data_IF_515589638239
#
_entry.id   IF_515589638239
#
_cell.length_a   1.000
_cell.length_b   1.000
_cell.length_c   1.000
_cell.angle_alpha   90.00
_cell.angle_beta   90.00
_cell.angle_gamma   90.00
#
_symmetry.space_group_name_H-M   'P 1'
#
loop_
_entity.id
_entity.type
_entity.pdbx_description
1 polymer ?
#
# COMPACT_ATOMS: atom_id res chain seq x y z
N UNK A 1 80.68 -6.39 72.10
CA UNK A 1 80.91 -7.41 71.27
C UNK A 1 80.29 -8.26 70.20
N UNK A 2 80.31 -8.81 69.27
CA UNK A 2 79.27 -9.37 68.31
C UNK A 2 80.22 -10.16 67.56
N UNK A 3 79.73 -11.52 67.48
CA UNK A 3 80.73 -12.88 66.31
C UNK A 3 80.34 -12.98 65.30
N UNK A 4 81.33 -12.94 64.27
CA UNK A 4 80.80 -13.54 63.00
C UNK A 4 80.40 -14.71 62.97
N UNK A 5 79.47 -15.16 62.18
CA UNK A 5 79.23 -16.60 61.61
C UNK A 5 79.11 -16.43 60.06
N UNK A 6 79.62 -17.67 59.29
CA UNK A 6 79.41 -18.20 58.44
C UNK A 6 78.67 -18.35 57.13
N UNK A 7 79.03 -18.04 55.92
CA UNK A 7 78.08 -18.49 54.54
C UNK A 7 78.51 -19.61 54.43
N UNK A 8 76.85 -19.89 54.30
CA UNK A 8 76.26 -21.34 53.23
C UNK A 8 75.52 -20.81 52.19
N UNK A 9 75.78 -21.23 50.99
CA UNK A 9 75.22 -21.53 49.48
C UNK A 9 74.14 -21.95 49.89
N UNK A 10 72.87 -22.30 49.59
CA UNK A 10 72.08 -23.49 49.53
C UNK A 10 71.90 -23.79 47.95
N UNK A 11 71.87 -24.78 47.37
CA UNK A 11 72.01 -25.72 46.17
C UNK A 11 70.35 -25.64 45.15
N UNK A 12 70.66 -24.89 44.02
CA UNK A 12 69.82 -25.15 42.75
C UNK A 12 68.66 -26.42 43.03
N UNK A 13 67.41 -25.83 42.97
CA UNK A 13 66.54 -27.03 43.23
C UNK A 13 65.42 -26.90 41.77
N UNK A 14 65.99 -27.72 40.62
CA UNK A 14 65.46 -27.52 39.17
C UNK A 14 63.50 -27.36 39.77
N UNK A 15 63.45 -26.11 39.57
CA UNK A 15 61.19 -26.09 39.30
C UNK A 15 61.10 -27.41 38.21
N UNK A 16 59.97 -28.13 38.56
CA UNK A 16 59.23 -29.15 38.19
C UNK A 16 58.26 -28.09 37.51
N UNK A 17 58.08 -28.01 35.99
CA UNK A 17 56.89 -26.98 35.30
C UNK A 17 55.88 -28.09 35.51
N UNK A 18 54.63 -27.59 36.30
CA UNK A 18 53.38 -27.92 36.16
C UNK A 18 52.86 -27.74 34.74
N UNK A 19 52.61 -28.58 33.94
CA UNK A 19 51.75 -28.02 32.26
C UNK A 19 50.28 -27.91 33.40
N UNK A 20 49.89 -26.64 33.20
CA UNK A 20 48.44 -26.38 33.52
C UNK A 20 47.85 -26.73 32.25
N UNK A 21 47.24 -27.76 31.98
CA UNK A 21 45.56 -28.12 31.71
C UNK A 21 44.93 -26.96 31.42
N UNK A 22 44.55 -26.29 30.00
CA UNK A 22 44.27 -25.09 29.42
C UNK A 22 42.81 -26.40 29.21
N UNK A 23 41.99 -25.70 30.31
CA UNK A 23 40.27 -26.39 29.93
C UNK A 23 40.20 -25.26 29.04
N UNK A 24 39.84 -25.82 28.10
CA UNK A 24 38.91 -25.29 27.14
C UNK A 24 37.57 -24.74 27.49
N UNK A 25 37.39 -24.07 28.29
CA UNK A 25 35.65 -23.65 28.15
C UNK A 25 34.80 -23.21 26.98
N UNK A 26 34.10 -24.64 26.57
CA UNK A 26 33.48 -23.49 25.66
C UNK A 26 32.71 -22.59 26.02
N UNK A 27 32.86 -21.41 25.53
CA UNK A 27 31.98 -20.22 25.53
C UNK A 27 30.66 -20.13 24.63
N UNK A 28 29.81 -20.47 25.15
CA UNK A 28 28.20 -19.92 24.23
C UNK A 28 28.18 -18.67 24.09
N UNK A 29 27.99 -18.50 22.95
CA UNK A 29 27.51 -17.14 22.71
C UNK A 29 26.26 -17.22 22.68
N UNK A 30 25.69 -16.37 23.74
CA UNK A 30 24.86 -15.90 24.12
C UNK A 30 24.44 -14.92 22.96
N UNK A 31 23.63 -14.70 21.98
CA UNK A 31 23.71 -14.05 21.10
C UNK A 31 22.29 -13.43 21.29
N UNK A 32 22.10 -12.01 21.96
CA UNK A 32 20.82 -11.87 22.97
C UNK A 32 19.94 -11.49 21.15
N UNK A 33 18.41 -12.23 21.52
CA UNK A 33 17.79 -11.98 20.52
C UNK A 33 17.32 -10.35 19.99
N UNK A 34 18.15 -10.02 18.48
CA UNK A 34 17.64 -8.82 18.11
C UNK A 34 15.94 -8.32 18.04
N UNK A 35 15.35 -7.39 18.75
CA UNK A 35 13.99 -6.97 18.24
C UNK A 35 13.85 -7.33 17.47
N UNK A 36 12.80 -8.35 16.81
CA UNK A 36 12.84 -8.86 15.50
C UNK A 36 12.04 -7.35 15.22
N UNK A 37 11.87 -7.21 13.83
CA UNK A 37 11.17 -6.80 13.49
C UNK A 37 9.74 -6.98 13.18
N UNK A 38 8.73 -5.70 13.92
CA UNK A 38 7.33 -5.89 14.14
C UNK A 38 6.27 -4.91 13.40
N UNK A 39 5.75 -4.83 12.85
CA UNK A 39 5.21 -3.91 11.89
C UNK A 39 3.45 -3.88 12.46
N UNK A 40 2.95 -4.77 13.47
CA UNK A 40 2.04 -4.55 13.99
C UNK A 40 1.67 -3.57 14.84
N UNK A 41 0.72 -2.91 14.37
CA UNK A 41 -0.03 -1.43 15.18
C UNK A 41 -0.95 -1.89 15.87
N UNK A 42 -1.38 -1.39 17.23
CA UNK A 42 -1.95 -1.87 18.05
C UNK A 42 -3.62 -1.57 17.64
N UNK A 43 -4.03 -0.42 17.03
CA UNK A 43 -5.05 -0.03 15.99
C UNK A 43 -4.88 0.45 14.78
N UNK A 44 -6.36 0.82 14.19
CA UNK A 44 -6.07 1.52 12.83
C UNK A 44 -6.10 2.95 13.23
N UNK A 45 -6.09 3.62 14.35
CA UNK A 45 -5.82 5.18 14.66
C UNK A 45 -4.45 5.55 14.57
N UNK A 46 -3.55 4.19 15.20
CA UNK A 46 -2.29 4.11 15.07
C UNK A 46 -1.42 4.19 13.56
N UNK A 47 -2.76 3.25 12.80
CA UNK A 47 -1.68 2.67 11.60
C UNK A 47 -2.07 3.70 10.75
N UNK A 48 -3.23 5.42 11.25
CA UNK A 48 -3.29 6.19 9.95
C UNK A 48 -3.01 7.56 10.74
N UNK A 49 -2.18 7.77 11.90
CA UNK A 49 -1.43 8.83 12.74
C UNK A 49 -0.82 9.86 11.81
N UNK A 50 -0.89 9.45 10.39
CA UNK A 50 0.26 10.77 9.85
C UNK A 50 -0.82 10.58 8.09
N UNK A 51 -2.00 10.23 8.19
CA UNK A 51 -2.97 10.24 6.93
C UNK A 51 -3.30 11.56 6.96
N UNK A 52 -3.32 12.40 5.79
CA UNK A 52 -3.28 13.41 5.34
C UNK A 52 -4.12 14.03 4.29
N UNK A 53 -5.07 14.93 4.11
CA UNK A 53 -6.35 15.37 3.14
C UNK A 53 -5.62 15.53 1.75
N UNK A 54 -6.20 15.18 0.70
CA UNK A 54 -5.77 15.72 -0.72
C UNK A 54 -4.54 14.03 -1.49
N UNK A 55 -4.43 12.95 -0.55
CA UNK A 55 -3.88 11.93 -0.96
C UNK A 55 -4.41 10.92 -1.67
N UNK A 56 -3.88 10.12 -2.59
CA UNK A 56 -4.26 9.16 -3.31
C UNK A 56 -4.23 7.84 -2.56
N UNK A 57 -5.12 7.34 -2.25
CA UNK A 57 -5.48 5.84 -1.47
C UNK A 57 -5.86 5.06 -2.94
N UNK A 58 -5.01 3.66 -2.61
CA UNK A 58 -5.11 2.76 -3.30
C UNK A 58 -5.92 1.59 -2.46
N UNK A 59 -7.51 1.47 -2.94
CA UNK A 59 -8.70 0.68 -2.10
C UNK A 59 -8.44 -0.97 -2.25
N UNK A 60 -8.03 -1.79 -2.21
CA UNK A 60 -8.49 -2.99 -2.76
C UNK A 60 -10.01 -3.90 -2.31
N UNK A 61 -10.18 -4.82 -2.91
CA UNK A 61 -11.72 -5.28 -2.67
C UNK A 61 -12.22 -5.30 -4.58
N UNK A 62 -12.88 -6.08 -4.44
CA UNK A 62 -14.26 -6.30 -5.40
C UNK A 62 -15.40 -6.55 -5.12
N UNK A 63 -16.07 -5.54 -5.36
CA UNK A 63 -17.56 -5.71 -4.36
C UNK A 63 -17.18 -5.37 -3.32
N UNK A 64 -18.05 -5.93 -2.30
CA UNK A 64 -17.86 -6.36 -0.93
C UNK A 64 -16.87 -7.57 -0.12
N UNK A 65 -16.18 -8.16 -1.69
CA UNK A 65 -14.94 -9.14 -1.36
C UNK A 65 -13.89 -8.72 -1.16
N UNK A 66 -12.92 -8.72 0.13
CA UNK A 66 -11.51 -8.23 0.71
C UNK A 66 -11.44 -7.07 0.55
N UNK A 67 -12.85 -6.22 1.15
CA UNK A 67 -12.65 -4.89 1.38
C UNK A 67 -12.37 -4.68 2.75
N UNK A 68 -10.83 -3.33 3.31
CA UNK A 68 -10.19 -3.04 4.49
C UNK A 68 -10.80 -2.38 5.20
N UNK A 69 -12.20 -2.92 5.42
CA UNK A 69 -13.35 -1.84 6.16
C UNK A 69 -12.60 -1.32 7.66
N UNK A 70 -11.81 -2.35 8.22
CA UNK A 70 -11.49 -1.40 9.69
C UNK A 70 -10.51 -0.15 9.54
N UNK A 71 -9.82 -0.14 8.61
CA UNK A 71 -9.07 1.37 8.07
C UNK A 71 -10.16 2.02 7.30
N UNK A 72 -11.22 1.65 6.61
CA UNK A 72 -11.89 2.98 5.95
C UNK A 72 -12.94 3.84 7.27
N UNK A 73 -13.39 2.80 8.18
CA UNK A 73 -14.31 3.25 9.40
C UNK A 73 -13.43 3.99 10.02
N UNK A 74 -12.01 3.89 10.04
CA UNK A 74 -11.62 4.98 10.87
C UNK A 74 -10.77 6.19 10.24
N UNK A 75 -10.78 5.91 8.56
CA UNK A 75 -10.74 7.27 7.87
C UNK A 75 -12.26 8.00 7.99
N UNK A 76 -13.55 7.35 7.89
CA UNK A 76 -14.59 7.98 8.34
C UNK A 76 -14.60 8.29 9.89
N UNK A 77 -13.72 7.73 10.71
CA UNK A 77 -14.24 8.82 12.04
C UNK A 77 -13.21 10.15 11.99
N UNK A 78 -12.45 10.50 11.16
CA UNK A 78 -11.36 11.61 10.37
C UNK A 78 -11.89 12.41 9.70
N UNK A 79 -12.55 13.06 10.38
CA UNK A 79 -13.43 14.18 9.14
C UNK A 79 -12.31 15.50 8.69
N UNK A 80 -11.19 15.74 8.91
CA UNK A 80 -10.11 16.20 8.76
C UNK A 80 -9.51 15.55 7.47
N UNK A 81 -9.63 14.39 6.97
CA UNK A 81 -9.05 13.74 6.07
C UNK A 81 -9.75 13.83 4.83
N UNK A 82 -10.18 14.60 4.06
CA UNK A 82 -11.30 14.80 3.28
C UNK A 82 -9.74 15.46 1.86
N UNK A 83 -10.91 15.56 0.52
CA UNK A 83 -10.15 15.59 -0.68
C UNK A 83 -9.46 14.25 -1.29
N UNK A 84 -9.55 13.36 -0.78
CA UNK A 84 -9.01 11.72 -1.19
C UNK A 84 -9.53 11.53 -2.81
N UNK A 85 -7.83 11.22 -3.21
CA UNK A 85 -8.40 10.67 -4.32
C UNK A 85 -8.22 9.03 -4.58
N UNK A 86 -9.29 8.32 -4.67
CA UNK A 86 -9.57 7.25 -4.20
C UNK A 86 -9.83 6.15 -5.01
N UNK A 87 -8.57 5.46 -5.08
CA UNK A 87 -8.48 4.24 -6.49
C UNK A 87 -8.79 2.71 -6.24
N UNK A 88 -10.26 2.47 -6.67
CA UNK A 88 -10.50 0.95 -5.98
C UNK A 88 -11.34 0.29 -7.76
N UNK A 89 -11.57 -0.91 -7.57
CA UNK A 89 -12.59 -1.32 -8.33
C UNK A 89 -13.93 -0.78 -8.77
N UNK A 90 -14.01 -0.91 -7.47
CA UNK A 90 -16.06 -0.50 -6.89
C UNK A 90 -15.63 0.71 -5.39
N UNK A 91 -16.91 1.28 -5.53
CA UNK A 91 -16.78 2.34 -4.51
C UNK A 91 -17.66 1.68 -3.21
N UNK A 92 -17.71 -0.55 -3.03
CA UNK A 92 -18.64 -0.54 -2.58
C UNK A 92 -20.01 -0.44 -2.61
N UNK A 93 -20.56 -0.57 -1.65
CA UNK A 93 -22.52 -0.25 -1.39
C UNK A 93 -22.68 0.92 -0.62
N UNK A 94 -24.05 1.48 -0.52
CA UNK A 94 -23.72 3.11 0.02
C UNK A 94 -23.73 2.77 1.71
N UNK A 95 -23.43 1.61 2.25
CA UNK A 95 -23.94 1.56 3.22
C UNK A 95 -22.40 0.61 3.76
N UNK A 96 -21.10 0.19 3.10
CA UNK A 96 -20.23 -0.81 3.04
C UNK A 96 -18.92 -0.32 2.37
N UNK A 97 -17.53 -0.33 2.52
CA UNK A 97 -16.86 -0.22 1.74
C UNK A 97 -16.35 1.48 1.76
N UNK A 98 -15.90 1.87 0.11
CA UNK A 98 -15.74 3.50 -0.05
C UNK A 98 -17.12 4.57 0.36
N UNK A 99 -18.42 3.84 -0.03
CA UNK A 99 -19.27 4.34 0.07
C UNK A 99 -19.57 4.99 0.85
N UNK A 100 -19.04 5.09 2.07
CA UNK A 100 -19.12 5.86 3.65
C UNK A 100 -18.35 6.69 3.66
N UNK A 101 -17.17 6.30 2.85
CA UNK A 101 -16.54 7.86 2.49
C UNK A 101 -17.32 8.58 1.42
N UNK A 102 -17.88 8.70 0.74
CA UNK A 102 -18.19 9.05 -0.53
C UNK A 102 -19.86 10.04 0.25
N UNK A 103 -20.62 9.31 1.19
CA UNK A 103 -21.58 9.77 1.87
C UNK A 103 -20.72 10.73 3.27
N UNK A 104 -19.88 10.79 3.22
CA UNK A 104 -19.23 11.58 4.35
C UNK A 104 -18.39 12.78 3.73
N UNK A 105 -18.32 13.19 2.15
CA UNK A 105 -17.94 13.98 1.42
C UNK A 105 -16.15 14.06 1.50
N UNK A 106 -15.83 12.86 2.20
CA UNK A 106 -14.14 12.98 2.01
C UNK A 106 -13.23 12.27 1.07
N UNK A 107 -14.26 11.97 0.18
CA UNK A 107 -13.71 11.42 -1.61
C UNK A 107 -13.74 12.73 -2.35
N UNK A 108 -12.97 13.76 -2.91
CA UNK A 108 -12.83 14.25 -4.42
C UNK A 108 -13.08 13.53 -5.54
N UNK A 109 -12.03 12.21 -5.37
CA UNK A 109 -12.07 11.86 -6.77
C UNK A 109 -12.13 10.18 -6.43
N UNK A 110 -12.80 9.39 -7.83
CA UNK A 110 -12.89 8.42 -7.44
C UNK A 110 -12.29 7.68 -9.27
N UNK A 111 -11.21 6.49 -9.38
CA UNK A 111 -10.53 6.62 -10.06
C UNK A 111 -10.83 4.40 -9.87
N UNK A 112 -12.32 4.25 -11.07
CA UNK A 112 -12.74 2.92 -10.84
C UNK A 112 -13.16 2.35 -11.74
N UNK A 113 -13.56 1.12 -12.23
CA UNK A 113 -14.30 0.11 -12.76
C UNK A 113 -15.42 0.19 -13.93
N UNK A 114 -15.76 0.25 -12.26
CA UNK A 114 -17.59 0.05 -12.06
C UNK A 114 -18.24 1.09 -11.11
N UNK A 115 -19.29 1.93 -11.41
CA UNK A 115 -19.84 2.33 -10.27
C UNK A 115 -20.81 1.39 -9.48
N UNK A 116 -21.62 0.57 -10.57
CA UNK A 116 -21.92 -0.74 -9.42
C UNK A 116 -23.13 -0.16 -8.63
N UNK A 117 -23.66 -0.95 -7.64
CA UNK A 117 -24.76 -0.41 -6.84
C UNK A 117 -24.59 -0.19 -6.01
N UNK A 118 -24.06 1.46 -5.98
CA UNK A 118 -23.82 2.34 -5.20
C UNK A 118 -24.86 4.01 -5.52
N UNK A 119 -26.14 4.20 -4.59
CA UNK A 119 -26.98 5.20 -5.31
C UNK A 119 -26.04 6.84 -5.32
N UNK A 120 -25.45 6.95 -4.16
CA UNK A 120 -24.70 8.10 -4.36
C UNK A 120 -23.28 8.04 -4.43
N UNK A 121 -22.58 6.92 -5.22
CA UNK A 121 -21.97 7.48 -5.98
C UNK A 121 -22.23 7.82 -7.67
N UNK A 122 -23.80 7.02 -8.10
CA UNK A 122 -24.28 6.68 -9.40
C UNK A 122 -24.75 8.77 -9.30
N UNK A 123 -25.41 9.26 -8.00
CA UNK A 123 -25.81 10.80 -7.60
C UNK A 123 -24.72 11.40 -8.06
N UNK A 124 -23.77 11.38 -6.99
CA UNK A 124 -22.89 12.37 -6.89
C UNK A 124 -21.88 12.47 -8.26
N UNK A 125 -21.78 11.80 -9.33
CA UNK A 125 -21.29 12.12 -10.51
C UNK A 125 -22.18 12.75 -11.26
N UNK A 126 -23.69 12.01 -11.23
CA UNK A 126 -24.88 12.90 -12.22
C UNK A 126 -24.23 14.77 -12.39
N UNK A 127 -24.56 14.48 -10.39
CA UNK A 127 -24.97 15.83 -10.39
C UNK A 127 -23.19 16.44 -10.45
N UNK A 128 -22.20 16.18 -10.47
CA UNK A 128 -20.95 16.72 -10.61
C UNK A 128 -20.16 16.69 -9.47
N UNK A 129 -20.77 16.59 -7.98
CA UNK A 129 -19.97 16.79 -6.85
C UNK A 129 -18.97 15.87 -7.16
N UNK A 130 -19.02 14.72 -7.79
CA UNK A 130 -17.51 13.84 -7.63
C UNK A 130 -16.58 13.99 -8.94
N UNK A 131 -15.36 13.25 -9.24
CA UNK A 131 -14.61 13.46 -10.32
C UNK A 131 -14.37 12.04 -10.66
N UNK A 132 -14.73 11.41 -11.60
CA UNK A 132 -14.87 9.99 -11.63
C UNK A 132 -14.02 9.84 -13.11
N UNK A 133 -12.94 9.14 -13.10
CA UNK A 133 -12.18 8.35 -14.13
C UNK A 133 -12.58 6.50 -14.36
N UNK A 134 -13.87 6.63 -15.26
CA UNK A 134 -13.68 4.96 -15.73
C UNK A 134 -12.79 4.36 -16.23
N UNK A 135 -12.20 3.45 -15.60
CA UNK A 135 -10.63 2.89 -16.67
C UNK A 135 -11.45 1.12 -16.52
N UNK A 136 -11.30 0.83 -17.62
CA UNK A 136 -11.05 -0.86 -17.93
C UNK A 136 -10.55 -1.72 -16.95
N UNK A 137 -11.59 -2.26 -16.25
CA UNK A 137 -10.91 -3.07 -14.95
C UNK A 137 -9.20 -3.95 -15.19
N UNK A 138 -8.93 -4.66 -16.24
CA UNK A 138 -7.42 -5.17 -16.29
C UNK A 138 -6.65 -3.66 -16.61
N UNK A 139 -7.02 -2.92 -16.89
CA UNK A 139 -5.96 -1.57 -17.46
C UNK A 139 -6.14 -0.67 -16.09
N UNK A 140 -7.18 -0.55 -14.81
CA UNK A 140 -6.91 -0.35 -13.42
C UNK A 140 -5.76 -1.29 -12.87
N UNK A 141 -5.78 -2.60 -13.20
CA UNK A 141 -5.59 -3.24 -12.32
C UNK A 141 -4.17 -3.71 -13.24
N UNK A 142 -3.31 -3.54 -14.01
CA UNK A 142 -2.28 -3.33 -14.72
C UNK A 142 -1.76 -2.04 -14.41
N UNK A 143 -2.54 -0.66 -14.31
CA UNK A 143 -1.60 0.82 -13.95
C UNK A 143 -1.24 0.52 -12.57
N UNK A 144 -2.19 -0.56 -11.53
CA UNK A 144 -1.69 -0.14 -10.07
C UNK A 144 -0.21 -1.24 -10.28
N UNK A 145 -0.29 -2.35 -10.81
CA UNK A 145 0.96 -3.35 -10.45
C UNK A 145 1.61 -2.55 -11.67
N UNK A 146 2.09 -1.90 -12.53
CA UNK A 146 2.84 -1.42 -13.07
C UNK A 146 3.56 -0.29 -12.17
N UNK A 147 2.68 0.28 -11.44
CA UNK A 147 3.49 1.92 -10.61
C UNK A 147 4.30 1.04 -9.50
N UNK A 148 3.96 -0.33 -9.06
CA UNK A 148 4.39 -1.15 -8.08
C UNK A 148 6.05 -1.43 -8.16
N UNK A 149 6.05 -1.48 -9.61
CA UNK A 149 7.48 -1.90 -10.80
C UNK A 149 8.03 -0.99 -11.18
N UNK A 150 7.55 0.36 -10.66
CA UNK A 150 8.16 1.58 -11.14
C UNK A 150 8.66 1.32 -12.74
N UNK A 151 7.42 0.78 -13.36
CA UNK A 151 6.77 1.17 -14.78
C UNK A 151 5.82 2.16 -14.86
N UNK A 152 6.34 3.73 -15.12
CA UNK A 152 5.65 4.75 -15.96
C UNK A 152 4.50 4.44 -16.62
N UNK A 153 4.11 4.18 -17.43
CA UNK A 153 3.67 3.94 -18.86
C UNK A 153 3.57 2.41 -19.61
N UNK A 154 2.83 1.52 -19.72
CA UNK A 154 2.84 0.65 -20.81
C UNK A 154 0.86 0.30 -21.86
N UNK A 155 1.32 -0.38 -22.75
CA UNK A 155 0.55 -0.22 -23.76
C UNK A 155 -0.82 -1.32 -23.85
N UNK A 156 -1.78 -0.77 -24.12
CA UNK A 156 -2.62 -1.66 -24.02
C UNK A 156 -3.80 -2.15 -24.60
N UNK A 157 -4.44 -3.17 -25.46
CA UNK A 157 -5.78 -3.01 -26.68
C UNK A 157 -6.95 -2.54 -25.93
N UNK A 158 -6.90 -2.55 -24.51
CA UNK A 158 -8.10 -2.35 -24.10
C UNK A 158 -8.69 -0.56 -24.15
N UNK A 159 -10.04 -0.47 -24.56
CA UNK A 159 -10.55 0.78 -24.62
C UNK A 159 -10.25 1.60 -26.47
N UNK A 160 -9.35 0.60 -26.75
CA UNK A 160 -9.29 1.18 -28.47
C UNK A 160 -10.41 0.84 -28.83
N UNK A 161 -10.54 2.11 -29.45
CA UNK A 161 -12.06 2.68 -30.85
C UNK A 161 -12.96 2.99 -29.82
N UNK A 162 -12.96 3.38 -28.51
CA UNK A 162 -14.00 3.30 -27.42
C UNK A 162 -14.18 5.15 -26.98
N UNK A 163 -15.19 5.46 -26.00
CA UNK A 163 -14.59 6.50 -25.64
C UNK A 163 -13.87 6.53 -24.54
N UNK A 164 -13.23 5.87 -24.09
CA UNK A 164 -12.02 5.53 -23.46
C UNK A 164 -11.02 6.44 -23.84
N UNK A 165 -10.68 5.62 -25.24
CA UNK A 165 -9.36 5.87 -26.05
C UNK A 165 -10.29 7.41 -26.32
N UNK A 166 -11.31 8.15 -26.55
CA UNK A 166 -11.42 9.64 -27.67
C UNK A 166 -11.95 10.50 -26.08
N UNK A 167 -12.05 9.63 -24.71
CA UNK A 167 -11.95 10.94 -24.01
C UNK A 167 -13.39 11.62 -23.76
N UNK A 168 -14.43 10.83 -24.62
CA UNK A 168 -15.55 11.38 -24.62
C UNK A 168 -16.48 11.46 -23.29
N UNK A 169 -16.37 10.67 -22.53
CA UNK A 169 -16.72 10.58 -21.05
C UNK A 169 -16.70 11.67 -19.63
N UNK A 170 -17.31 13.02 -19.64
CA UNK A 170 -16.75 13.48 -18.65
C UNK A 170 -15.97 12.72 -17.40
N UNK A 171 -15.08 13.38 -17.24
CA UNK A 171 -14.25 12.65 -15.61
C UNK A 171 -15.11 13.72 -14.47
N UNK A 172 -15.90 14.45 -14.80
CA UNK A 172 -17.39 15.46 -13.84
C UNK A 172 -18.19 16.03 -14.20
N UNK A 173 -19.39 15.72 -14.48
CA UNK A 173 -20.60 16.34 -15.09
C UNK A 173 -20.81 18.20 -14.74
N UNK A 174 -21.65 18.88 -15.21
CA UNK A 174 -21.83 19.89 -15.22
C UNK A 174 -22.25 20.29 -13.76
N UNK A 175 -21.92 20.74 -12.52
CA UNK A 175 -22.87 21.11 -11.17
C UNK A 175 -23.99 21.26 -11.36
N UNK A 176 -24.94 20.87 -10.56
CA UNK A 176 -26.50 21.34 -10.93
C UNK A 176 -26.34 22.79 -10.26
N UNK A 177 -27.12 23.91 -10.96
CA UNK A 177 -27.50 25.18 -10.55
C UNK A 177 -26.08 26.30 -11.03
N UNK A 178 -24.83 25.20 -12.15
CA UNK A 178 -23.27 26.24 -12.20
C UNK A 178 -23.71 26.80 -13.73
N UNK A 179 -22.67 27.45 -13.83
CA UNK A 179 -22.25 27.70 -15.05
C UNK A 179 -21.31 27.04 -15.76
N UNK A 180 -20.61 26.72 -15.45
CA UNK A 180 -19.50 26.07 -15.20
C UNK A 180 -19.46 24.66 -16.26
N UNK A 181 -18.95 24.40 -17.50
CA UNK A 181 -19.22 23.35 -18.01
C UNK A 181 -18.56 21.53 -17.10
N UNK A 182 -18.78 20.44 -18.26
CA UNK A 182 -18.58 19.16 -17.51
C UNK A 182 -16.88 19.38 -18.38
N UNK A 183 -16.26 18.90 -17.35
CA UNK A 183 -14.58 18.18 -17.25
C UNK A 183 -14.43 16.80 -18.04
N UNK A 184 -14.09 17.39 -19.37
CA UNK A 184 -13.55 15.91 -19.82
C UNK A 184 -11.95 15.36 -19.83
N UNK A 185 -11.72 13.95 -20.12
CA UNK A 185 -10.19 14.07 -19.98
C UNK A 185 -9.63 14.03 -21.42
N UNK A 186 -8.23 14.10 -21.47
CA UNK A 186 -7.29 14.23 -22.89
C UNK A 186 -7.49 13.10 -23.34
N UNK A 187 -7.15 12.75 -24.70
CA UNK A 187 -7.61 11.56 -25.66
C UNK A 187 -6.18 10.69 -25.46
N UNK A 188 -6.56 9.48 -25.02
CA UNK A 188 -5.06 8.56 -25.39
C UNK A 188 -4.45 8.36 -26.57
N UNK A 189 -2.72 8.76 -26.42
CA UNK A 189 -1.88 8.04 -27.34
C UNK A 189 -2.15 6.63 -27.67
N UNK A 190 -2.26 6.61 -29.01
CA UNK A 190 -1.97 5.35 -29.55
C UNK A 190 -1.19 4.86 -30.52
N UNK A 191 -0.19 3.64 -30.37
CA UNK A 191 0.69 3.14 -31.29
C UNK A 191 0.37 1.80 -31.88
N UNK A 192 0.59 1.66 -33.18
CA UNK A 192 0.35 0.24 -33.61
C UNK A 192 1.64 -0.43 -33.48
N UNK A 193 1.33 -1.98 -32.90
CA UNK A 193 2.73 -2.94 -32.79
C UNK A 193 1.64 -4.39 -33.70
N UNK A 194 2.24 -4.73 -34.62
CA UNK A 194 2.46 -5.81 -35.57
C UNK A 194 0.89 -5.67 -36.23
N UNK A 195 0.67 -4.30 -36.70
CA UNK A 195 -0.89 -3.95 -37.38
C UNK A 195 -2.07 -3.58 -36.63
N UNK A 196 -1.81 -3.73 -35.27
CA UNK A 196 -2.85 -3.87 -34.34
C UNK A 196 -2.53 -2.30 -33.47
N UNK A 197 -3.79 -1.48 -33.24
CA UNK A 197 -3.54 -0.77 -32.30
C UNK A 197 -3.59 -0.38 -30.83
N UNK A 198 -3.06 -0.35 -30.03
CA UNK A 198 -2.83 0.01 -28.44
C UNK A 198 -3.28 1.50 -27.80
N UNK A 199 -3.97 1.59 -26.58
CA UNK A 199 -3.39 2.95 -26.16
C UNK A 199 -2.47 2.85 -25.10
N UNK A 200 -1.74 3.72 -25.13
CA UNK A 200 -1.09 4.83 -23.85
C UNK A 200 -1.90 4.59 -22.63
N UNK A 201 -1.28 3.56 -21.49
CA UNK A 201 -1.63 3.83 -19.92
C UNK A 201 -0.60 4.22 -18.85
N UNK A 202 -0.69 5.32 -18.27
CA UNK A 202 0.06 5.84 -17.06
C UNK A 202 0.00 5.25 -16.18
N UNK A 203 1.05 4.77 -15.33
CA UNK A 203 0.69 3.93 -13.85
C UNK A 203 -0.10 5.11 -12.83
N UNK A 204 -0.67 4.18 -12.11
CA UNK A 204 -1.22 5.19 -11.02
C UNK A 204 -0.21 4.53 -9.58
N UNK A 205 0.30 5.43 -8.65
CA UNK A 205 1.15 5.47 -7.54
C UNK A 205 0.02 5.89 -6.32
N UNK A 206 -0.14 5.35 -5.47
CA UNK A 206 -0.64 5.52 -3.93
C UNK A 206 -0.03 6.61 -3.05
N UNK A 207 -0.13 7.38 -2.22
CA UNK A 207 0.36 7.48 -0.97
C UNK A 207 -0.23 6.53 -0.24
N UNK A 208 -0.89 6.20 0.10
CA UNK A 208 -1.58 4.73 0.89
C UNK A 208 -2.69 3.98 0.15
N UNK A 209 -1.83 2.93 0.61
CA UNK A 209 -2.52 1.27 0.57
C UNK A 209 -3.16 0.47 1.22
N UNK A 210 -4.47 0.22 1.36
CA UNK A 210 -5.19 -0.09 2.21
C UNK A 210 -5.72 -1.68 1.71
N UNK A 211 -5.06 -2.53 2.12
CA UNK A 211 -5.21 -3.87 1.87
C UNK A 211 -5.81 -5.21 2.73
N UNK A 212 -6.60 -5.92 2.41
CA UNK A 212 -7.57 -7.35 3.07
C UNK A 212 -6.59 -8.25 3.17
N UNK A 213 -5.52 -8.53 3.66
CA UNK A 213 -4.85 -9.99 3.90
C UNK A 213 -5.66 -11.23 5.23
N UNK A 214 -5.99 -12.14 4.55
CA UNK A 214 -6.15 -13.09 5.24
C UNK A 214 -5.66 -13.75 6.90
N UNK A 215 -4.02 -13.34 6.47
CA UNK A 215 -3.50 -13.65 7.29
C UNK A 215 -2.07 -12.67 7.50
N UNK A 216 -1.53 -12.49 8.19
CA UNK A 216 -0.26 -11.87 8.38
C UNK A 216 0.58 -12.16 9.26
N UNK A 217 2.14 -12.00 9.35
CA UNK A 217 2.78 -12.06 9.98
C UNK A 217 3.63 -10.87 10.49
N UNK A 218 4.26 -11.00 11.66
CA UNK A 218 4.77 -9.72 12.00
C UNK A 218 5.93 -8.43 11.52
N UNK A 219 6.48 -9.27 10.14
CA UNK A 219 7.07 -9.13 9.46
C UNK A 219 6.84 -8.39 8.63
N UNK A 220 4.95 -8.23 8.09
CA UNK A 220 4.30 -8.24 7.05
C UNK A 220 4.00 -9.07 5.59
N UNK A 221 4.06 -10.44 6.14
CA UNK A 221 4.03 -11.30 5.11
C UNK A 221 2.52 -11.14 5.07
N UNK A 222 1.96 -11.60 3.62
CA UNK A 222 0.66 -11.53 3.84
C UNK A 222 -0.04 -12.81 2.88
N UNK A 223 -0.68 -13.50 3.54
CA UNK A 223 -1.45 -14.83 2.45
C UNK A 223 -3.00 -13.95 2.43
N UNK A 224 -3.56 -13.92 1.23
CA UNK A 224 -4.87 -14.22 1.00
C UNK A 224 -5.65 -15.29 0.92
N UNK A 225 -6.62 -15.14 0.82
CA UNK A 225 -8.11 -16.06 0.71
C UNK A 225 -8.81 -15.95 -0.45
N UNK A 226 -9.11 -16.79 -0.80
CA UNK A 226 -10.04 -17.67 -2.36
C UNK A 226 -9.72 -16.37 -3.37
N UNK A 227 -10.74 -15.58 -3.35
CA UNK A 227 -11.05 -14.50 -4.64
C UNK A 227 -10.34 -13.09 -3.87
N UNK A 228 -10.39 -12.49 -2.31
CA UNK A 228 -10.25 -11.79 -1.84
C UNK A 228 -8.90 -11.29 -1.85
N UNK A 229 -7.87 -11.87 -3.18
CA UNK A 229 -6.78 -11.28 -3.04
C UNK A 229 -6.74 -10.20 -4.29
N UNK A 230 -7.62 -10.28 -5.25
CA UNK A 230 -7.98 -9.56 -5.89
C UNK A 230 -7.17 -8.71 -6.35
N UNK A 231 -7.88 -7.36 -6.25
CA UNK A 231 -7.03 -5.45 -5.86
C UNK A 231 -6.08 -5.61 -5.13
N UNK A 232 -6.33 -6.20 -3.56
CA UNK A 232 -5.68 -5.96 -2.37
C UNK A 232 -3.91 -6.69 -3.01
N UNK A 233 -3.65 -7.37 -3.82
CA UNK A 233 -2.25 -7.77 -4.14
C UNK A 233 -1.54 -6.93 -4.85
N UNK A 234 -2.39 -6.19 -5.99
CA UNK A 234 -1.20 -5.40 -6.91
C UNK A 234 -1.27 -4.22 -6.09
N UNK A 235 -2.24 -3.48 -4.97
CA UNK A 235 -2.14 -2.30 -5.10
C UNK A 235 -1.13 -2.46 -3.48
N UNK A 236 -1.45 -3.57 -2.85
CA UNK A 236 -0.22 -3.34 -1.55
C UNK A 236 0.98 -3.46 -1.59
N UNK A 237 1.44 -3.33 -2.96
CA UNK A 237 2.79 -3.09 -3.46
C UNK A 237 3.04 -1.56 -3.98
N UNK A 238 2.09 -0.85 -3.83
CA UNK A 238 2.38 0.38 -4.66
C UNK A 238 1.66 1.64 -3.98
N UNK A 239 1.93 1.63 -2.89
CA UNK A 239 1.91 3.34 -2.39
C UNK A 239 3.15 3.46 -1.25
N UNK A 240 3.57 4.53 -0.61
CA UNK A 240 4.35 5.06 -0.16
C UNK A 240 4.33 4.13 1.45
N UNK A 241 3.13 4.33 1.97
CA UNK A 241 2.56 4.00 3.07
C UNK A 241 1.80 2.67 2.89
#
# INVERSE_FOLDING_TARGET
MAPRLVSMRPRTMLKHATQANALLTRSFSISISRHGINKVVSSAAEALKDMKPNTTLLCGGFGLCGVPDTLINEVLNKPDVTGLTAVSNNAGTDDFGLGKLLKSRQVRKMVASYIGENKTFEKMYLTGDIELELTPQGTLAERCAAGGKGIPAFYTPAGVGTVVQNGDLPSRNKPIGSSSDAKFPDPKDVKVFDGKPYLLERSITGDYAFVKAFKADKLGNCQFRLAAQNFNGPMGRNATM
#
